data_IF_448482379819
#
_entry.id   IF_448482379819
#
_cell.length_a   1.000
_cell.length_b   1.000
_cell.length_c   1.000
_cell.angle_alpha   90.00
_cell.angle_beta   90.00
_cell.angle_gamma   90.00
#
_symmetry.space_group_name_H-M   'P 1'
#
loop_
_entity.id
_entity.type
_entity.pdbx_description
1 polymer ?
#
# COMPACT_ATOMS: atom_id res chain seq x y z
N UNK A 1 10.33 13.80 -16.87
CA UNK A 1 10.01 12.80 -16.55
C UNK A 1 9.56 12.70 -15.15
N UNK A 2 8.77 13.27 -14.56
CA UNK A 2 9.00 12.94 -12.99
C UNK A 2 7.96 11.73 -12.91
N UNK A 3 9.17 10.81 -12.96
CA UNK A 3 8.74 9.31 -12.52
C UNK A 3 7.76 9.19 -11.17
N UNK A 4 6.52 8.49 -11.18
CA UNK A 4 5.93 7.90 -9.85
C UNK A 4 6.39 8.17 -8.70
N UNK A 5 7.32 8.25 -8.17
CA UNK A 5 8.03 8.72 -7.08
C UNK A 5 8.10 10.30 -6.81
N UNK A 6 7.96 11.26 -7.90
CA UNK A 6 8.35 12.90 -7.55
C UNK A 6 6.89 13.11 -6.93
N UNK A 7 5.58 12.39 -7.02
CA UNK A 7 4.67 12.95 -5.85
C UNK A 7 4.71 12.35 -4.45
N UNK A 8 6.03 11.59 -3.92
CA UNK A 8 6.85 11.56 -2.71
C UNK A 8 6.58 12.17 -1.72
N UNK A 9 7.45 13.79 -2.45
CA UNK A 9 7.93 14.60 -2.19
C UNK A 9 6.48 14.98 -1.53
N UNK A 10 4.84 15.19 -1.25
CA UNK A 10 3.99 16.03 -1.15
C UNK A 10 3.85 14.97 0.47
N UNK A 11 4.53 13.87 0.84
CA UNK A 11 4.46 13.46 1.91
C UNK A 11 5.22 14.33 3.35
N UNK A 12 6.11 14.87 2.44
CA UNK A 12 6.91 16.17 3.28
C UNK A 12 5.71 17.04 3.74
N UNK A 13 4.84 17.69 3.13
CA UNK A 13 4.11 18.24 3.08
C UNK A 13 3.18 18.16 4.51
N UNK A 14 2.96 16.83 4.85
CA UNK A 14 2.55 16.31 5.71
C UNK A 14 2.90 16.88 7.30
N UNK A 15 2.50 17.69 7.88
CA UNK A 15 3.05 18.48 8.75
C UNK A 15 4.14 17.79 10.22
N UNK A 16 3.55 16.76 10.48
CA UNK A 16 4.08 15.80 11.28
C UNK A 16 4.22 13.99 11.09
N UNK A 17 5.07 12.81 11.39
CA UNK A 17 5.19 11.80 11.39
C UNK A 17 3.58 11.15 11.91
N UNK A 18 2.98 11.86 12.29
CA UNK A 18 1.43 10.79 12.83
C UNK A 18 0.62 11.12 11.33
N UNK A 19 0.92 11.65 10.71
CA UNK A 19 0.09 12.07 9.92
C UNK A 19 0.38 11.32 8.93
N UNK A 20 1.64 10.82 8.25
CA UNK A 20 2.52 9.82 7.53
C UNK A 20 1.80 8.45 8.04
N UNK A 21 2.03 9.11 9.32
CA UNK A 21 1.48 7.10 10.07
C UNK A 21 0.03 6.85 9.67
N UNK A 22 -0.52 7.23 10.13
CA UNK A 22 -2.00 7.34 9.52
C UNK A 22 -2.53 6.81 8.46
N UNK A 23 -1.22 7.98 7.29
CA UNK A 23 -2.43 7.75 6.08
C UNK A 23 -1.72 6.17 5.81
N UNK A 24 -0.38 5.99 6.26
CA UNK A 24 -0.12 4.25 5.80
C UNK A 24 -0.89 3.32 6.56
N UNK A 25 -1.68 3.71 7.70
CA UNK A 25 -2.47 2.68 8.87
C UNK A 25 -3.70 2.47 7.75
N UNK A 26 -4.08 3.81 7.27
CA UNK A 26 -5.52 3.75 6.67
C UNK A 26 -5.78 3.19 5.20
N UNK A 27 -4.72 3.76 4.11
CA UNK A 27 -4.17 2.69 2.95
C UNK A 27 -4.07 1.01 3.28
N UNK A 28 -3.23 0.83 4.40
CA UNK A 28 -3.88 -0.95 4.96
C UNK A 28 -4.58 -1.20 5.45
N UNK A 29 -5.68 -0.48 5.69
CA UNK A 29 -7.19 -0.86 6.43
C UNK A 29 -8.37 -0.95 5.39
N UNK A 30 -8.06 0.44 4.12
CA UNK A 30 -8.47 0.07 2.84
C UNK A 30 -8.22 -0.76 1.93
N UNK A 31 -7.40 -1.02 1.85
CA UNK A 31 -6.33 -2.10 0.83
C UNK A 31 -7.84 -3.15 0.13
N UNK A 32 -8.39 -3.21 0.84
CA UNK A 32 -9.50 -4.54 -0.21
C UNK A 32 -10.97 -3.38 -0.62
N UNK A 33 -11.45 -2.43 0.07
CA UNK A 33 -12.47 -1.93 -0.19
C UNK A 33 -12.35 -0.30 -1.04
N UNK A 34 -11.27 -0.06 -1.02
CA UNK A 34 -10.66 0.93 -1.78
C UNK A 34 -10.83 2.47 -0.42
N UNK A 35 -9.96 3.65 -0.69
CA UNK A 35 -10.19 4.38 -0.11
C UNK A 35 -11.62 5.36 -0.50
N UNK A 36 -12.40 5.63 0.47
CA UNK A 36 -13.51 6.22 0.44
C UNK A 36 -13.41 7.89 -0.03
N UNK A 37 -14.79 9.07 -0.22
CA UNK A 37 -14.72 10.27 -0.27
C UNK A 37 -13.98 10.43 0.82
N UNK A 38 -14.61 10.45 2.01
CA UNK A 38 -13.89 10.65 3.31
C UNK A 38 -12.33 10.95 3.80
N UNK A 39 -11.99 9.54 3.99
CA UNK A 39 -10.55 9.52 3.69
C UNK A 39 -9.83 10.23 2.77
N UNK A 40 -10.03 9.88 1.43
CA UNK A 40 -9.70 10.87 0.10
C UNK A 40 -9.62 12.61 0.89
N UNK A 41 -10.94 13.07 1.04
CA UNK A 41 -10.87 14.22 1.23
C UNK A 41 -9.98 14.77 2.43
N UNK A 42 -9.70 14.08 3.80
CA UNK A 42 -8.86 14.22 4.87
C UNK A 42 -7.57 14.23 4.48
N UNK A 43 -7.22 13.07 3.57
CA UNK A 43 -5.57 12.93 3.07
C UNK A 43 -5.31 14.27 1.72
N UNK A 44 -6.24 15.14 1.49
CA UNK A 44 -6.06 16.09 0.65
C UNK A 44 -5.50 17.19 1.69
N UNK A 45 -6.27 17.32 2.86
CA UNK A 45 -5.80 18.21 3.20
C UNK A 45 -5.01 18.40 4.09
N UNK A 46 -4.89 16.94 4.99
CA UNK A 46 -3.09 16.95 5.10
C UNK A 46 -1.86 16.95 4.40
N UNK A 47 -2.15 16.59 3.05
CA UNK A 47 -1.44 16.89 2.25
C UNK A 47 -1.18 17.84 1.41
N UNK A 48 -1.84 18.99 1.94
CA UNK A 48 -2.77 20.47 1.35
C UNK A 48 -2.13 19.98 -0.63
N UNK A 49 -3.14 19.22 -1.14
CA UNK A 49 -3.57 18.84 -2.50
C UNK A 49 -4.60 19.40 -2.60
N UNK A 50 -4.60 20.49 -4.34
CA UNK A 50 -5.90 20.38 -4.16
C UNK A 50 -6.87 19.79 -4.99
N UNK A 51 -6.24 18.85 -5.79
CA UNK A 51 -6.65 17.95 -7.33
C UNK A 51 -6.34 16.27 -6.73
N UNK A 52 -7.10 15.68 -7.02
CA UNK A 52 -7.29 13.92 -6.99
C UNK A 52 -6.42 13.22 -8.15
N UNK A 53 -5.90 14.11 -9.05
CA UNK A 53 -4.46 14.05 -10.09
C UNK A 53 -3.17 13.77 -9.34
N UNK A 54 -3.23 14.37 -8.62
CA UNK A 54 -2.10 14.74 -7.56
C UNK A 54 -1.77 13.51 -6.53
N UNK A 55 -2.71 13.45 -5.83
CA UNK A 55 -3.16 12.41 -4.78
C UNK A 55 -3.05 11.13 -5.40
N UNK A 56 -3.85 10.44 -6.38
CA UNK A 56 -3.90 8.81 -6.94
C UNK A 56 -2.57 8.74 -7.09
N UNK A 57 -1.38 9.08 -8.13
CA UNK A 57 0.08 8.72 -8.15
C UNK A 57 0.51 8.70 -7.12
N UNK A 58 0.58 9.45 -5.68
CA UNK A 58 1.18 9.28 -4.43
C UNK A 58 0.52 7.88 -3.74
N UNK A 59 -0.80 7.91 -3.69
CA UNK A 59 -1.57 6.66 -3.16
C UNK A 59 -1.07 5.43 -3.78
N UNK A 60 -0.76 5.34 -5.16
CA UNK A 60 -0.32 4.17 -5.67
C UNK A 60 1.20 4.02 -5.04
N UNK A 61 1.83 4.77 -5.15
CA UNK A 61 3.23 4.68 -4.91
C UNK A 61 3.33 4.12 -2.88
N UNK A 62 2.85 5.00 -2.41
CA UNK A 62 2.55 4.00 -0.78
C UNK A 62 1.81 2.72 -0.89
N UNK A 63 0.49 2.59 -1.69
CA UNK A 63 0.60 1.15 -1.61
C UNK A 63 1.35 0.15 -2.06
N UNK A 64 2.22 0.39 -3.28
CA UNK A 64 3.20 -0.47 -3.61
C UNK A 64 4.17 -0.50 -2.97
N UNK A 65 4.66 0.52 -1.85
CA UNK A 65 5.15 0.03 -0.79
C UNK A 65 4.90 -0.73 0.26
N UNK A 66 3.90 -0.45 0.77
CA UNK A 66 3.19 -1.33 1.81
C UNK A 66 2.92 -2.42 1.26
N UNK A 67 2.39 -3.14 -0.09
CA UNK A 67 1.74 -4.43 -0.47
C UNK A 67 3.92 -5.29 -0.40
N UNK A 68 4.77 -4.24 -1.09
CA UNK A 68 5.74 -4.77 -1.21
C UNK A 68 6.47 -5.07 -0.06
N UNK A 69 6.71 -4.27 1.24
CA UNK A 69 7.49 -4.42 2.07
C UNK A 69 6.38 -5.08 2.97
N UNK A 70 5.37 -5.99 2.73
CA UNK A 70 4.94 -6.60 3.83
C UNK A 70 5.36 -8.19 3.29
N UNK A 71 4.56 -8.30 2.25
CA UNK A 71 4.22 -9.31 1.37
C UNK A 71 5.90 -10.06 1.32
N UNK A 72 6.99 -9.35 0.92
CA UNK A 72 7.99 -10.03 0.65
C UNK A 72 9.05 -10.02 1.88
N UNK A 73 8.44 -9.72 2.94
CA UNK A 73 8.92 -9.48 4.51
C UNK A 73 10.28 -8.65 4.18
N UNK A 74 10.74 -7.44 3.48
CA UNK A 74 11.88 -6.92 3.14
C UNK A 74 12.32 -6.59 5.12
N UNK A 75 13.50 -6.20 4.79
CA UNK A 75 14.03 -5.78 6.14
C UNK A 75 14.74 -4.52 5.53
N UNK A 76 15.31 -3.36 6.65
CA UNK A 76 15.19 -2.09 6.23
C UNK A 76 16.19 -1.75 5.06
N UNK A 77 17.37 -2.46 4.89
CA UNK A 77 18.12 -2.24 3.72
C UNK A 77 17.25 -2.63 2.61
N UNK A 78 16.44 -3.89 2.08
CA UNK A 78 15.75 -4.09 1.33
C UNK A 78 14.33 -2.76 1.03
N UNK A 79 13.71 -2.74 1.97
CA UNK A 79 13.05 -1.22 1.88
C UNK A 79 13.59 0.07 1.52
N UNK A 80 14.78 0.37 1.58
CA UNK A 80 15.30 1.53 1.23
C UNK A 80 15.83 1.59 -0.75
N UNK A 81 16.32 -0.06 -0.75
CA UNK A 81 16.26 -0.30 -2.33
C UNK A 81 15.09 0.16 -2.90
N UNK A 82 13.76 -0.10 -2.53
CA UNK A 82 12.62 0.28 -3.42
C UNK A 82 12.52 2.01 -3.72
N UNK A 83 13.20 2.54 -2.67
CA UNK A 83 13.10 4.47 -3.58
C UNK A 83 14.18 4.45 -4.42
N UNK A 84 13.89 5.19 -5.29
CA UNK A 84 14.80 5.78 -6.15
C UNK A 84 15.47 7.03 -5.65
N UNK A 85 17.02 7.62 -6.17
CA UNK A 85 17.28 8.08 -5.78
C UNK A 85 17.40 9.50 -5.89
N UNK A 86 15.78 9.94 -6.18
CA UNK A 86 15.20 11.00 -6.42
C UNK A 86 14.54 11.41 -5.44
N UNK A 87 14.61 10.32 -4.31
CA UNK A 87 13.82 10.49 -2.92
C UNK A 87 14.62 10.71 -1.93
N UNK A 88 13.95 12.09 -1.35
CA UNK A 88 14.64 12.58 -0.46
C UNK A 88 14.86 11.55 0.95
N UNK A 89 16.34 11.62 1.25
CA UNK A 89 16.72 10.35 2.57
C UNK A 89 15.96 10.82 3.59
N UNK A 90 15.23 11.65 4.15
CA UNK A 90 14.66 11.72 5.53
C UNK A 90 13.53 11.16 4.99
N UNK A 91 12.71 11.53 3.85
CA UNK A 91 11.45 10.73 3.72
C UNK A 91 11.43 9.36 3.42
N UNK A 92 12.47 8.63 2.86
CA UNK A 92 12.57 7.61 2.85
C UNK A 92 12.83 6.58 4.01
N UNK A 93 13.98 7.28 4.99
CA UNK A 93 14.15 6.92 6.75
C UNK A 93 12.87 6.88 7.34
N UNK A 94 12.13 7.69 7.41
CA UNK A 94 10.40 7.68 8.11
C UNK A 94 9.81 6.86 7.13
N UNK A 95 9.63 6.58 6.50
CA UNK A 95 8.51 5.64 5.68
C UNK A 95 9.34 4.66 5.66
N UNK A 96 10.18 4.06 5.57
CA UNK A 96 11.27 2.58 6.19
C UNK A 96 11.00 2.47 7.55
N UNK A 97 10.75 3.52 8.97
CA UNK A 97 10.58 3.49 10.05
C UNK A 97 9.32 2.93 10.12
N UNK A 98 8.21 3.61 9.68
CA UNK A 98 6.74 2.92 10.06
C UNK A 98 6.48 1.82 9.33
N UNK A 99 6.96 1.72 7.91
CA UNK A 99 6.35 0.60 7.18
C UNK A 99 6.75 -0.46 8.38
N UNK A 100 8.00 -0.62 9.04
CA UNK A 100 8.71 -1.82 9.65
C UNK A 100 8.20 -1.49 10.90
N UNK A 101 7.33 -0.39 11.30
CA UNK A 101 6.65 -0.72 12.77
C UNK A 101 5.45 -1.54 12.75
N UNK A 102 4.83 -1.65 11.52
CA UNK A 102 3.49 -2.37 11.31
C UNK A 102 3.79 -3.53 10.29
N UNK A 103 5.03 -3.61 9.76
CA UNK A 103 5.19 -5.07 9.40
C UNK A 103 4.67 -5.99 9.69
N UNK A 104 4.71 -6.17 11.42
CA UNK A 104 4.74 -7.38 11.91
C UNK A 104 2.84 -7.81 11.90
N UNK A 105 2.33 -6.27 12.10
CA UNK A 105 1.02 -6.54 12.29
C UNK A 105 0.29 -7.01 10.97
N UNK A 106 0.58 -6.15 10.03
CA UNK A 106 -0.11 -6.90 9.09
C UNK A 106 -0.14 -8.01 7.92
N UNK A 107 1.74 -8.27 8.27
CA UNK A 107 1.53 -10.18 8.05
C UNK A 107 0.86 -11.00 8.61
N UNK A 108 0.52 -10.59 10.23
CA UNK A 108 -0.72 -11.35 10.82
C UNK A 108 -1.95 -11.21 10.12
N UNK A 109 -2.31 -9.71 9.91
CA UNK A 109 -3.65 -9.47 8.92
C UNK A 109 -3.97 -10.37 7.93
N UNK A 110 -2.60 -10.34 7.11
CA UNK A 110 -2.26 -11.13 5.77
C UNK A 110 -2.92 -12.29 5.82
N UNK A 111 -1.43 -13.40 7.06
CA UNK A 111 -2.50 -14.29 7.28
C UNK A 111 -3.26 -14.63 7.78
N UNK A 112 -4.47 -14.07 8.46
CA UNK A 112 -5.71 -14.32 9.12
C UNK A 112 -6.97 -14.04 7.27
N UNK A 113 -6.32 -13.12 6.86
CA UNK A 113 -6.86 -12.71 5.43
C UNK A 113 -6.96 -14.32 4.51
N UNK A 114 -5.81 -15.03 4.28
CA UNK A 114 -5.74 -15.93 3.47
C UNK A 114 -6.40 -17.14 4.51
N UNK A 115 -7.16 -17.18 5.41
CA UNK A 115 -7.89 -17.65 6.06
C UNK A 115 -8.90 -18.02 5.67
N UNK A 116 -9.67 -16.78 5.62
CA UNK A 116 -10.92 -16.12 5.11
C UNK A 116 -11.48 -16.42 3.61
N UNK A 117 -10.68 -17.36 2.90
CA UNK A 117 -10.93 -16.92 1.74
C UNK A 117 -11.16 -19.29 2.20
N UNK A 118 -12.72 -19.82 1.56
CA UNK A 118 -12.75 -20.86 1.69
C UNK A 118 -11.73 -21.12 0.00
N UNK A 119 -10.65 -21.82 0.23
CA UNK A 119 -10.02 -22.32 -0.74
C UNK A 119 -11.17 -22.82 -2.11
N UNK A 120 -10.94 -21.84 -3.45
CA UNK A 120 -12.09 -22.25 -4.09
C UNK A 120 -11.41 -23.73 -4.50
N UNK A 121 -11.77 -24.88 -4.42
CA UNK A 121 -11.33 -26.30 -4.44
C UNK A 121 -12.52 -26.68 -5.23
N UNK A 122 -13.43 -25.92 -5.86
CA UNK A 122 -14.47 -26.75 -6.70
C UNK A 122 -14.71 -25.78 -7.71
N UNK A 123 -13.73 -26.00 -8.89
CA UNK A 123 -14.51 -25.92 -10.59
C UNK A 123 -13.50 -26.25 -11.05
N UNK A 124 -12.85 -27.99 -10.79
CA UNK A 124 -12.36 -28.70 -11.39
C UNK A 124 -13.34 -28.87 -12.26
N UNK A 125 -13.12 -28.20 -13.35
CA UNK A 125 -13.98 -28.24 -15.04
C UNK A 125 -14.01 -29.78 -15.59
N UNK A 126 -14.62 -30.79 -14.86
CA UNK A 126 -14.84 -32.02 -14.95
C UNK A 126 -16.27 -31.86 -16.03
N UNK A 127 -15.80 -31.30 -17.61
CA UNK A 127 -16.12 -32.32 -18.54
C UNK A 127 -16.54 -33.42 -18.32
N UNK A 128 -17.38 -34.25 -17.65
CA UNK A 128 -17.72 -35.28 -17.99
C UNK A 128 -18.07 -35.59 -19.41
N UNK A 129 -17.61 -35.89 -20.68
CA UNK A 129 -18.18 -36.55 -21.63
C UNK A 129 -18.67 -37.39 -22.02
N UNK A 130 -19.38 -37.44 -20.70
CA UNK A 130 -20.63 -38.59 -21.18
C UNK A 130 -21.46 -37.97 -22.52
N UNK A 131 -21.26 -39.19 -23.56
CA UNK A 131 -22.02 -39.15 -25.11
C UNK A 131 -21.22 -40.08 -25.58
N UNK A 132 -21.38 -40.55 -26.46
CA UNK A 132 -22.54 -42.04 -26.49
C UNK A 132 -22.34 -42.54 -28.29
N UNK A 133 -22.47 -43.73 -28.37
CA UNK A 133 -21.94 -45.01 -29.06
C UNK A 133 -21.10 -45.07 -30.10
#
# INVERSE_FOLDING_TARGET
NHGMWGHLELVVRANCKELVDYILQALWRTRRTGLDAADRQIFRKILQVSNDSDLDPLLVCLRVLIRTSVSENLDEDGISKLFPPEVLPELQRLITLLLRKHQKDWREDLSKDQVTFPRLKFMAWNVENQKEE
#
